data_IF_925297284130
#
_entry.id   IF_925297284130
#
_cell.length_a   1.000
_cell.length_b   1.000
_cell.length_c   1.000
_cell.angle_alpha   90.00
_cell.angle_beta   90.00
_cell.angle_gamma   90.00
#
_symmetry.space_group_name_H-M   'P 1'
#
loop_
_entity.id
_entity.type
_entity.pdbx_description
1 polymer ?
#
# COMPACT_ATOMS: atom_id res chain seq x y z
N UNK A 1 27.00 -23.11 20.94
CA UNK A 1 27.43 -22.19 20.10
C UNK A 1 25.97 -22.54 18.98
N UNK A 2 25.13 -21.44 19.11
CA UNK A 2 24.00 -21.97 18.36
C UNK A 2 23.31 -21.09 17.99
N UNK A 3 24.08 -19.51 17.67
CA UNK A 3 23.16 -18.77 17.67
C UNK A 3 23.54 -17.97 16.33
N UNK A 4 24.48 -18.23 15.29
CA UNK A 4 24.77 -17.96 14.03
C UNK A 4 25.84 -16.51 14.11
N UNK A 5 25.75 -15.43 15.21
CA UNK A 5 25.96 -14.45 15.00
C UNK A 5 27.42 -14.29 14.42
N UNK A 6 27.71 -13.04 13.54
CA UNK A 6 28.69 -12.74 12.42
C UNK A 6 29.05 -14.13 11.61
N UNK A 7 28.29 -15.06 11.53
CA UNK A 7 29.09 -16.58 10.89
C UNK A 7 28.58 -16.17 9.18
N UNK A 8 28.29 -15.37 8.74
CA UNK A 8 28.21 -14.69 7.56
C UNK A 8 27.43 -13.22 7.34
N UNK A 9 27.12 -12.63 5.86
CA UNK A 9 27.01 -11.55 5.43
C UNK A 9 25.19 -11.35 5.89
N UNK A 10 24.79 -12.11 5.94
CA UNK A 10 22.87 -12.38 6.17
C UNK A 10 23.04 -12.20 7.37
N UNK A 11 23.33 -12.24 8.37
CA UNK A 11 22.83 -12.78 9.95
C UNK A 11 23.38 -11.69 10.38
N UNK A 12 22.86 -11.53 12.07
CA UNK A 12 24.07 -10.24 12.45
C UNK A 12 24.68 -10.41 12.93
N UNK A 13 25.57 -9.34 12.73
CA UNK A 13 26.97 -9.33 13.29
C UNK A 13 27.12 -9.74 14.57
N UNK A 14 28.51 -10.36 15.18
CA UNK A 14 29.48 -10.96 15.91
C UNK A 14 28.36 -9.61 17.45
N UNK A 15 27.95 -10.17 18.33
CA UNK A 15 27.65 -9.20 19.78
C UNK A 15 28.92 -8.98 20.76
N UNK A 16 29.78 -10.12 20.29
CA UNK A 16 30.87 -9.89 21.46
C UNK A 16 32.03 -8.79 20.62
N UNK A 17 31.98 -7.93 19.86
CA UNK A 17 32.10 -6.30 19.17
C UNK A 17 31.40 -5.49 20.22
N UNK A 18 31.89 -4.77 21.05
CA UNK A 18 31.22 -3.43 21.61
C UNK A 18 30.55 -2.82 20.94
N UNK A 19 30.69 -2.75 19.40
CA UNK A 19 29.88 -2.11 18.33
C UNK A 19 28.35 -2.59 18.26
N UNK A 20 28.26 -4.07 17.83
CA UNK A 20 26.81 -4.81 17.58
C UNK A 20 26.45 -5.58 19.27
N UNK A 21 27.11 -5.25 20.61
CA UNK A 21 27.15 -5.94 21.61
C UNK A 21 25.31 -5.46 21.89
N UNK A 22 25.15 -3.98 21.96
CA UNK A 22 23.91 -3.75 22.45
C UNK A 22 22.20 -3.77 21.96
N UNK A 23 21.69 -3.93 23.13
CA UNK A 23 20.34 -4.88 22.63
C UNK A 23 19.33 -3.71 22.22
N UNK A 24 19.52 -2.42 21.97
CA UNK A 24 18.62 -1.10 21.32
C UNK A 24 18.95 -1.91 19.41
N UNK A 25 20.48 -1.83 19.53
CA UNK A 25 20.94 -1.87 18.26
C UNK A 25 20.55 -3.25 17.17
N UNK A 26 20.54 -4.58 17.93
CA UNK A 26 20.02 -5.55 17.68
C UNK A 26 18.41 -5.67 17.14
N UNK A 27 17.62 -4.93 17.94
CA UNK A 27 16.34 -4.47 17.82
C UNK A 27 15.94 -3.77 16.47
N UNK A 28 16.98 -2.55 16.41
CA UNK A 28 16.26 -1.51 15.52
C UNK A 28 17.22 -2.11 14.53
N UNK A 29 18.43 -2.84 13.60
CA UNK A 29 18.45 -3.68 12.70
C UNK A 29 17.58 -5.11 12.39
N UNK A 30 16.96 -5.25 13.39
CA UNK A 30 16.37 -5.78 13.13
C UNK A 30 14.89 -5.95 12.25
N UNK A 31 14.47 -4.49 12.82
CA UNK A 31 13.28 -3.82 12.56
C UNK A 31 13.61 -2.90 11.35
N UNK A 32 14.51 -2.63 10.95
CA UNK A 32 14.56 -2.30 10.17
C UNK A 32 14.80 -3.05 8.84
N UNK A 33 15.54 -4.51 8.99
CA UNK A 33 15.82 -5.45 7.82
C UNK A 33 14.24 -6.30 7.95
N UNK A 34 12.89 -5.93 8.70
CA UNK A 34 12.06 -6.28 8.49
C UNK A 34 11.09 -5.27 7.80
N UNK A 35 11.87 -4.05 8.13
CA UNK A 35 10.66 -3.36 7.46
C UNK A 35 10.78 -2.96 5.75
N UNK A 36 12.21 -3.01 5.17
CA UNK A 36 12.89 -3.31 4.03
C UNK A 36 12.39 -4.65 3.15
N UNK A 37 12.48 -5.52 3.67
CA UNK A 37 12.01 -7.28 3.52
C UNK A 37 9.94 -6.68 3.14
N UNK A 38 9.48 -6.60 4.09
CA UNK A 38 8.08 -6.36 4.25
C UNK A 38 7.16 -4.79 2.97
N UNK A 39 8.18 -3.83 2.31
CA UNK A 39 7.73 -2.95 1.42
C UNK A 39 8.92 -3.36 0.54
N UNK A 40 8.84 -4.19 -0.11
CA UNK A 40 9.69 -4.87 -1.17
C UNK A 40 10.60 -4.43 -1.54
N UNK A 41 11.65 -3.27 -0.93
CA UNK A 41 12.49 -2.80 -1.32
C UNK A 41 13.60 -3.81 -1.70
N UNK A 42 14.27 -4.53 -0.51
CA UNK A 42 15.10 -5.78 -0.63
C UNK A 42 16.85 -5.30 -0.70
N UNK A 43 16.87 -4.30 -0.35
CA UNK A 43 18.15 -3.80 0.37
C UNK A 43 18.52 -4.58 0.96
N UNK A 44 18.59 -6.37 1.51
CA UNK A 44 19.19 -6.54 2.33
C UNK A 44 20.79 -7.65 1.64
N UNK A 45 21.33 -7.91 2.58
CA UNK A 45 22.52 -8.85 2.09
C UNK A 45 21.83 -10.37 1.53
N UNK A 46 22.60 -11.01 0.75
CA UNK A 46 21.90 -12.22 0.51
C UNK A 46 21.96 -12.94 0.98
N UNK A 47 20.85 -14.23 1.02
CA UNK A 47 21.11 -15.11 1.96
C UNK A 47 22.63 -16.44 1.55
N UNK A 48 23.33 -16.87 2.27
CA UNK A 48 24.50 -18.01 2.36
C UNK A 48 24.08 -19.27 2.53
N UNK A 49 23.06 -19.31 3.32
CA UNK A 49 23.10 -21.03 3.28
C UNK A 49 21.60 -21.08 2.85
N UNK A 50 21.39 -22.31 2.81
CA UNK A 50 19.89 -22.91 1.75
C UNK A 50 18.97 -22.50 2.96
N UNK A 51 18.86 -23.50 4.16
CA UNK A 51 17.87 -22.79 5.37
C UNK A 51 17.74 -20.98 5.27
N UNK A 52 18.14 -19.88 5.09
CA UNK A 52 18.24 -18.82 4.88
C UNK A 52 17.35 -18.20 3.48
N UNK A 53 17.66 -19.09 2.77
CA UNK A 53 17.05 -18.96 1.48
C UNK A 53 15.63 -19.15 1.72
N UNK A 54 15.15 -20.68 2.30
CA UNK A 54 14.10 -21.05 2.42
C UNK A 54 12.98 -19.88 3.30
N UNK A 55 13.90 -19.51 4.47
CA UNK A 55 13.70 -18.47 5.27
C UNK A 55 12.72 -17.16 4.31
N UNK A 56 13.84 -16.71 3.97
CA UNK A 56 13.56 -15.00 3.12
C UNK A 56 12.94 -15.48 1.66
N UNK A 57 12.41 -16.64 1.07
CA UNK A 57 11.21 -16.71 0.21
C UNK A 57 9.74 -16.55 1.10
N UNK A 58 9.78 -17.53 2.04
CA UNK A 58 8.90 -17.84 2.26
C UNK A 58 8.53 -16.42 3.09
N UNK A 59 9.18 -15.57 4.06
CA UNK A 59 8.91 -14.18 4.41
C UNK A 59 8.85 -13.09 3.30
N UNK A 60 9.04 -12.97 2.31
CA UNK A 60 8.90 -12.12 0.95
C UNK A 60 7.63 -12.53 0.56
N UNK A 61 7.09 -13.76 0.68
CA UNK A 61 5.29 -14.19 -0.07
C UNK A 61 4.55 -13.74 1.18
N UNK A 62 4.27 -14.03 2.38
CA UNK A 62 4.11 -13.21 3.29
C UNK A 62 3.96 -11.83 3.90
N UNK A 63 5.02 -10.83 3.00
CA UNK A 63 5.53 -9.49 3.08
C UNK A 63 4.94 -8.80 1.53
N UNK A 64 4.15 -9.68 0.93
CA UNK A 64 3.86 -9.41 -0.31
C UNK A 64 2.47 -9.20 -0.42
N UNK A 65 1.80 -9.97 0.38
CA UNK A 65 0.57 -10.54 0.67
C UNK A 65 0.10 -9.30 1.65
N UNK A 66 0.85 -9.19 2.56
CA UNK A 66 0.33 -7.87 3.59
C UNK A 66 0.37 -6.79 2.99
N UNK A 67 1.38 -6.28 2.29
CA UNK A 67 1.26 -5.22 1.19
C UNK A 67 0.17 -4.86 0.39
N UNK A 68 -0.11 -6.02 -0.29
CA UNK A 68 -0.89 -5.68 -1.36
C UNK A 68 -2.78 -5.29 -0.58
N UNK A 69 -2.55 -6.46 0.58
CA UNK A 69 -3.91 -5.79 1.43
C UNK A 69 -3.75 -4.71 2.03
N UNK A 70 -2.96 -4.20 2.35
CA UNK A 70 -2.74 -2.93 2.74
C UNK A 70 -3.09 -1.58 1.70
N UNK A 71 -2.60 -1.96 0.64
CA UNK A 71 -2.64 -0.86 -0.62
C UNK A 71 -4.12 -1.57 -1.57
N UNK A 72 -4.86 -2.45 -1.04
CA UNK A 72 -6.40 -2.57 -1.67
C UNK A 72 -7.19 -1.96 -0.45
N UNK A 73 -7.15 -2.19 0.61
CA UNK A 73 -7.70 -1.42 1.76
C UNK A 73 -7.65 0.16 1.58
N UNK A 74 -6.71 0.49 1.69
CA UNK A 74 -6.23 2.49 1.00
C UNK A 74 -7.43 2.77 0.05
N UNK A 75 -6.71 1.92 -1.19
CA UNK A 75 -7.35 2.27 -2.24
C UNK A 75 -9.06 2.09 -2.19
N UNK A 76 -9.92 1.04 -1.39
CA UNK A 76 -11.07 1.45 -1.48
C UNK A 76 -11.60 2.02 -0.46
N UNK A 77 -10.96 2.39 0.34
CA UNK A 77 -11.51 3.80 1.68
C UNK A 77 -11.36 4.82 0.32
N UNK A 78 -10.70 5.13 -0.52
CA UNK A 78 -10.26 6.07 -1.27
C UNK A 78 -11.58 6.16 -2.11
N UNK A 79 -11.77 4.94 -3.11
CA UNK A 79 -13.18 4.78 -3.26
C UNK A 79 -14.90 5.10 -2.86
N UNK A 80 -14.94 4.12 -1.73
CA UNK A 80 -15.89 4.53 -0.72
C UNK A 80 -15.49 5.97 -0.25
N UNK A 81 -14.50 6.77 -0.02
CA UNK A 81 -14.60 8.04 0.37
C UNK A 81 -15.62 8.77 -0.82
N UNK A 82 -15.01 8.85 -1.59
CA UNK A 82 -15.72 9.66 -3.27
C UNK A 82 -16.95 8.54 -3.60
N UNK A 83 -17.12 7.85 -2.70
CA UNK A 83 -18.77 6.98 -3.63
C UNK A 83 -20.04 7.88 -4.01
N UNK A 84 -20.29 8.61 -3.03
CA UNK A 84 -21.23 9.23 -3.05
C UNK A 84 -21.18 10.42 -4.05
N UNK A 85 -20.08 11.26 -4.14
CA UNK A 85 -19.94 12.17 -5.66
C UNK A 85 -19.96 11.76 -6.86
N UNK A 86 -19.48 10.26 -6.70
CA UNK A 86 -19.13 9.71 -7.73
C UNK A 86 -20.59 9.08 -8.32
N UNK A 87 -21.73 8.61 -7.38
CA UNK A 87 -22.96 8.49 -7.89
C UNK A 87 -23.63 9.63 -8.41
N UNK A 88 -23.40 10.67 -7.94
CA UNK A 88 -24.06 11.82 -8.12
C UNK A 88 -23.39 12.58 -9.45
N UNK A 89 -22.31 12.47 -10.01
CA UNK A 89 -21.93 12.82 -10.99
C UNK A 89 -22.29 11.76 -12.23
N UNK A 90 -22.44 10.68 -12.20
CA UNK A 90 -23.14 9.48 -12.56
C UNK A 90 -24.34 9.80 -13.18
N UNK A 91 -25.53 10.17 -12.42
CA UNK A 91 -26.59 10.64 -12.47
C UNK A 91 -26.34 11.85 -13.10
N UNK A 92 -26.19 12.99 -13.00
CA UNK A 92 -25.38 14.02 -13.98
C UNK A 92 -25.13 13.84 -15.15
N UNK A 93 -24.49 13.17 -15.38
CA UNK A 93 -23.67 12.58 -17.05
C UNK A 93 -24.60 11.85 -17.83
N UNK A 94 -25.66 11.11 -17.09
CA UNK A 94 -26.99 10.69 -17.46
C UNK A 94 -27.69 11.51 -17.80
N UNK A 95 -28.36 12.06 -16.93
CA UNK A 95 -29.62 13.35 -17.49
C UNK A 95 -28.82 14.01 -18.26
N UNK A 96 -27.52 14.43 -18.66
CA UNK A 96 -27.11 15.66 -19.97
C UNK A 96 -27.22 14.57 -20.85
N UNK A 97 -26.88 13.25 -20.97
CA UNK A 97 -27.07 12.69 -22.01
C UNK A 97 -28.58 12.24 -22.59
N UNK A 98 -29.60 12.41 -21.94
CA UNK A 98 -31.04 12.31 -21.82
C UNK A 98 -31.23 13.67 -22.91
N UNK A 99 -30.62 14.85 -21.97
CA UNK A 99 -31.63 16.16 -22.86
C UNK A 99 -30.10 16.02 -24.05
N UNK A 100 -29.41 15.51 -24.35
CA UNK A 100 -28.59 15.82 -25.67
C UNK A 100 -29.75 15.19 -26.74
N UNK A 101 -29.60 13.69 -26.69
CA UNK A 101 -30.73 12.77 -27.25
C UNK A 101 -31.66 13.29 -27.60
N UNK A 102 -32.22 13.69 -26.85
CA UNK A 102 -34.09 14.81 -26.85
C UNK A 102 -34.02 16.40 -27.36
N UNK A 103 -32.58 16.42 -27.53
CA UNK A 103 -32.20 17.68 -28.22
C UNK A 103 -32.79 19.36 -27.42
N UNK A 104 -32.67 18.68 -26.18
CA UNK A 104 -33.12 20.20 -25.35
C UNK A 104 -32.98 21.40 -25.30
N UNK A 105 -33.23 22.42 -25.23
CA UNK A 105 -32.41 24.09 -25.48
C UNK A 105 -31.24 24.23 -24.51
N UNK A 106 -30.45 24.52 -24.74
CA UNK A 106 -29.48 24.77 -23.71
C UNK A 106 -29.74 25.88 -22.33
N UNK A 107 -30.92 26.43 -22.71
CA UNK A 107 -31.41 27.40 -21.71
C UNK A 107 -32.13 26.22 -20.77
N UNK A 108 -32.76 25.11 -21.12
CA UNK A 108 -33.53 24.36 -19.94
C UNK A 108 -32.42 23.25 -19.37
N UNK A 109 -31.34 22.78 -20.60
CA UNK A 109 -30.50 21.78 -19.77
C UNK A 109 -29.54 22.85 -18.81
N UNK A 110 -29.33 24.20 -18.69
CA UNK A 110 -28.65 25.21 -17.96
C UNK A 110 -29.58 25.20 -16.46
N UNK A 111 -30.55 25.19 -16.54
CA UNK A 111 -31.55 24.85 -15.96
C UNK A 111 -31.61 23.90 -14.69
N UNK A 112 -31.82 22.67 -15.71
CA UNK A 112 -31.77 21.50 -15.23
C UNK A 112 -30.28 21.19 -14.32
N UNK A 113 -29.34 21.64 -15.06
CA UNK A 113 -28.03 21.01 -14.06
C UNK A 113 -28.19 22.29 -12.81
N UNK A 114 -28.33 23.41 -12.76
CA UNK A 114 -28.52 24.58 -12.10
C UNK A 114 -28.96 23.70 -10.69
N UNK A 115 -30.27 23.52 -11.00
CA UNK A 115 -31.21 22.80 -9.87
C UNK A 115 -30.60 21.59 -9.42
N UNK A 116 -29.93 20.75 -9.95
CA UNK A 116 -29.22 19.36 -9.31
C UNK A 116 -27.81 19.93 -8.42
N UNK A 117 -26.95 20.86 -9.09
CA UNK A 117 -25.95 21.18 -8.37
C UNK A 117 -26.41 22.12 -6.71
N UNK A 118 -27.75 22.72 -7.26
CA UNK A 118 -27.99 23.26 -5.76
C UNK A 118 -28.29 21.94 -4.72
N UNK A 119 -29.10 20.83 -5.18
CA UNK A 119 -29.47 19.96 -4.44
C UNK A 119 -28.57 18.62 -3.76
N UNK A 120 -27.12 19.26 -4.45
CA UNK A 120 -25.74 18.53 -4.19
C UNK A 120 -24.64 18.81 -2.62
N UNK A 121 -25.71 20.91 -3.25
CA UNK A 121 -24.88 21.87 -2.11
C UNK A 121 -25.53 21.68 -0.85
#
# INVERSE_FOLDING_TARGET
KAIGFGSDRFVYPDPTDPEFGRLVRKYAYSMYWSTLTLTTIGETPPPVENSEYFFVVTDFLVGVLIFATIVGNVGSMITNMNAARADFQARIDAIKQYMSFRKVTKDLEKRVIKWFDFLWT
#
